data_IF_719196866167
#
_entry.id   IF_719196866167
#
_cell.length_a   1.000
_cell.length_b   1.000
_cell.length_c   1.000
_cell.angle_alpha   90.00
_cell.angle_beta   90.00
_cell.angle_gamma   90.00
#
_symmetry.space_group_name_H-M   'P 1'
#
loop_
_entity.id
_entity.type
_entity.pdbx_description
1 polymer ?
#
# COMPACT_ATOMS: atom_id res chain seq x y z
N UNK A 1 9.96 -6.46 0.84
CA UNK A 1 8.78 -7.17 1.73
C UNK A 1 7.24 -7.17 0.65
N UNK A 2 7.24 -8.75 0.32
CA UNK A 2 6.14 -8.78 -0.75
C UNK A 2 4.66 -9.02 0.32
N UNK A 3 4.51 -8.46 1.88
CA UNK A 3 3.26 -8.37 2.51
C UNK A 3 2.36 -7.33 1.93
N UNK A 4 2.93 -6.01 2.02
CA UNK A 4 2.38 -4.69 1.08
C UNK A 4 1.24 -5.49 0.13
N UNK A 5 1.98 -5.60 -0.92
CA UNK A 5 1.32 -6.16 -2.42
C UNK A 5 -0.15 -7.05 -1.85
N UNK A 6 0.65 -8.16 -1.25
CA UNK A 6 -0.50 -9.30 -0.81
C UNK A 6 -1.50 -8.90 -0.02
N UNK A 7 -1.32 -8.02 1.04
CA UNK A 7 -2.08 -7.33 1.53
C UNK A 7 -3.33 -6.46 0.66
N UNK A 8 -2.85 -5.95 -0.46
CA UNK A 8 -3.49 -4.99 -1.13
C UNK A 8 -4.08 -5.84 -1.68
N UNK A 9 -3.98 -7.04 -2.64
CA UNK A 9 -4.55 -8.03 -3.47
C UNK A 9 -5.60 -8.82 -2.54
N UNK A 10 -5.37 -8.88 -0.99
CA UNK A 10 -6.60 -9.46 -0.63
C UNK A 10 -7.81 -8.66 -0.52
N UNK A 11 -7.25 -7.04 -0.16
CA UNK A 11 -8.28 -5.69 -0.02
C UNK A 11 -9.03 -6.05 -1.41
N UNK A 12 -8.50 -6.35 -2.62
CA UNK A 12 -8.78 -5.92 -4.07
C UNK A 12 -9.75 -7.40 -3.83
N UNK A 13 -9.51 -8.23 -3.47
CA UNK A 13 -10.48 -9.42 -3.92
C UNK A 13 -11.63 -9.10 -2.89
N UNK A 14 -11.35 -8.55 -1.79
CA UNK A 14 -12.68 -8.03 -0.67
C UNK A 14 -13.48 -7.59 -1.04
N UNK A 15 -12.76 -6.33 -2.09
CA UNK A 15 -13.71 -5.10 -2.68
C UNK A 15 -14.93 -6.03 -3.90
N UNK A 16 -13.85 -6.73 -4.76
CA UNK A 16 -14.75 -7.20 -5.96
C UNK A 16 -15.85 -8.13 -5.28
N UNK A 17 -15.30 -8.81 -4.22
CA UNK A 17 -16.67 -9.99 -3.77
C UNK A 17 -17.84 -9.23 -3.39
N UNK A 18 -17.24 -7.84 -2.63
CA UNK A 18 -18.59 -7.03 -2.53
C UNK A 18 -19.04 -6.14 -3.62
N UNK A 19 -18.71 -5.55 -4.93
CA UNK A 19 -19.27 -5.18 -5.83
C UNK A 19 -19.82 -6.50 -6.74
N UNK A 20 -19.77 -6.86 -6.26
CA UNK A 20 -20.34 -8.32 -7.37
C UNK A 20 -21.52 -9.42 -6.49
N UNK A 21 -21.57 -8.48 -5.17
CA UNK A 21 -22.50 -8.75 -4.89
C UNK A 21 -22.65 -10.53 -3.58
N UNK A 22 -21.27 -10.86 -4.38
CA UNK A 22 -21.02 -12.18 -4.30
C UNK A 22 -20.86 -13.07 -2.75
N UNK A 23 -21.93 -13.03 -1.90
CA UNK A 23 -21.59 -13.21 -0.57
C UNK A 23 -20.97 -14.84 -0.23
N UNK A 24 -20.87 -15.53 -1.41
CA UNK A 24 -20.33 -16.88 -0.84
C UNK A 24 -19.54 -16.67 -0.69
N UNK A 25 -17.98 -17.84 -1.34
CA UNK A 25 -16.88 -18.20 -0.99
C UNK A 25 -15.83 -17.07 -0.98
N UNK A 26 -15.98 -16.73 -2.18
CA UNK A 26 -14.90 -14.92 -2.87
C UNK A 26 -15.01 -14.16 -1.49
N UNK A 27 -16.10 -13.86 -0.42
CA UNK A 27 -15.96 -13.01 0.42
C UNK A 27 -15.46 -13.44 1.89
N UNK A 28 -15.25 -14.54 1.94
CA UNK A 28 -14.68 -15.20 2.82
C UNK A 28 -13.78 -15.93 2.60
N UNK A 29 -13.02 -15.60 1.57
CA UNK A 29 -11.47 -15.49 0.96
C UNK A 29 -11.27 -14.55 0.80
N UNK A 30 -11.64 -13.14 0.64
CA UNK A 30 -11.47 -11.60 0.35
C UNK A 30 -11.08 -11.24 2.07
N UNK A 31 -12.32 -11.51 3.06
CA UNK A 31 -12.07 -11.11 4.37
C UNK A 31 -11.22 -12.02 5.29
N UNK A 32 -10.91 -13.33 4.74
CA UNK A 32 -9.63 -13.82 5.56
C UNK A 32 -8.44 -13.67 4.93
N UNK A 33 -7.86 -13.17 3.66
CA UNK A 33 -7.11 -13.13 3.29
C UNK A 33 -6.39 -11.57 3.62
N UNK A 34 -7.59 -10.53 3.68
CA UNK A 34 -7.60 -9.05 3.93
C UNK A 34 -7.03 -9.42 5.73
N UNK A 35 -7.51 -9.97 6.23
CA UNK A 35 -7.27 -10.31 7.75
C UNK A 35 -6.20 -10.87 8.10
N UNK A 36 -5.69 -11.65 7.37
CA UNK A 36 -4.40 -12.60 7.57
C UNK A 36 -2.86 -11.56 7.20
N UNK A 37 -3.46 -10.80 5.44
CA UNK A 37 -2.23 -9.41 5.28
C UNK A 37 -2.25 -8.74 6.20
N UNK A 38 -3.07 -8.17 7.21
CA UNK A 38 -3.22 -6.70 8.47
C UNK A 38 -2.88 -7.72 9.67
N UNK A 39 -2.30 -8.88 9.66
CA UNK A 39 -1.97 -9.60 10.98
C UNK A 39 -0.39 -9.93 10.45
N UNK A 40 0.01 -9.69 9.45
CA UNK A 40 1.58 -10.42 8.96
C UNK A 40 2.00 -9.22 8.45
N UNK A 41 1.39 -7.95 8.22
CA UNK A 41 1.50 -6.55 8.47
C UNK A 41 2.02 -6.09 9.37
N UNK A 42 0.96 -5.95 10.67
CA UNK A 42 1.43 -5.98 12.30
C UNK A 42 2.30 -6.42 12.46
N UNK A 43 2.82 -8.49 12.74
CA UNK A 43 3.47 -9.49 12.91
C UNK A 43 5.31 -8.59 11.89
N UNK A 44 4.95 -8.52 10.90
CA UNK A 44 6.87 -8.33 10.51
C UNK A 44 7.01 -6.94 10.85
N UNK A 45 6.71 -6.12 12.01
CA UNK A 45 7.11 -5.08 12.54
C UNK A 45 7.08 -3.90 11.60
N UNK A 46 6.52 -2.52 12.05
CA UNK A 46 6.70 -1.38 11.55
C UNK A 46 7.78 -0.95 10.82
N UNK A 47 9.11 -1.36 11.51
CA UNK A 47 10.02 -0.38 10.65
C UNK A 47 10.35 -1.46 9.14
N UNK A 48 10.21 -2.12 8.65
CA UNK A 48 10.12 -3.10 7.68
C UNK A 48 9.10 -2.82 6.54
N UNK A 49 8.17 -2.36 7.14
CA UNK A 49 6.77 -2.17 6.27
C UNK A 49 7.15 -0.54 5.91
N UNK A 50 7.64 0.20 7.12
CA UNK A 50 8.18 1.73 6.51
C UNK A 50 8.92 1.88 5.39
N UNK A 51 10.01 0.63 5.27
CA UNK A 51 11.28 0.54 4.73
C UNK A 51 10.58 0.09 3.10
N UNK A 52 9.17 -0.48 3.03
CA UNK A 52 8.50 -0.77 1.84
C UNK A 52 8.14 0.44 1.31
N UNK A 53 7.57 1.18 2.08
CA UNK A 53 6.30 2.70 1.59
C UNK A 53 7.58 3.74 0.61
N UNK A 54 9.06 3.77 0.97
CA UNK A 54 9.98 4.27 0.32
C UNK A 54 9.89 3.78 -1.19
N UNK A 55 9.93 2.22 -1.24
CA UNK A 55 10.12 1.67 -2.38
C UNK A 55 9.08 2.19 -3.59
N UNK A 56 7.86 2.50 -2.68
CA UNK A 56 6.59 2.75 -4.18
C UNK A 56 7.01 4.25 -3.99
N UNK A 57 7.41 5.06 -3.31
CA UNK A 57 7.68 6.36 -4.12
C UNK A 57 8.21 6.51 -5.93
N UNK A 58 9.36 5.74 -6.59
CA UNK A 58 10.12 5.54 -7.20
C UNK A 58 9.27 4.77 -8.77
N UNK A 59 8.21 3.55 -7.88
CA UNK A 59 7.00 3.33 -8.88
C UNK A 59 6.14 4.60 -8.89
N UNK A 60 5.55 5.20 -7.79
CA UNK A 60 4.81 6.26 -7.93
C UNK A 60 5.13 7.14 -8.82
N UNK A 61 6.15 7.78 -8.92
CA UNK A 61 7.21 8.08 -9.71
C UNK A 61 7.02 8.38 -11.69
N UNK A 62 7.33 7.20 -11.49
CA UNK A 62 7.25 6.06 -12.57
C UNK A 62 6.12 6.63 -13.50
N UNK A 63 4.68 6.19 -12.54
CA UNK A 63 2.97 6.28 -12.49
C UNK A 63 2.74 7.43 -13.14
N UNK A 64 3.66 8.31 -12.62
CA UNK A 64 2.98 10.05 -12.75
C UNK A 64 3.58 10.66 -14.40
N UNK A 65 4.99 10.28 -14.32
CA UNK A 65 5.40 10.46 -15.77
C UNK A 65 5.19 9.72 -16.88
N UNK A 66 4.25 8.36 -16.81
CA UNK A 66 3.58 7.10 -17.57
C UNK A 66 2.08 7.97 -18.10
N UNK A 67 1.85 8.50 -17.28
CA UNK A 67 0.21 9.14 -17.10
C UNK A 67 0.53 10.80 -18.07
N UNK A 68 1.26 11.52 -18.21
CA UNK A 68 1.80 12.62 -18.64
C UNK A 68 2.26 12.42 -19.57
N UNK A 69 3.46 11.52 -19.93
CA UNK A 69 2.93 10.90 -21.66
C UNK A 69 1.94 10.84 -22.19
N UNK A 70 0.64 10.06 -21.60
CA UNK A 70 -0.48 9.69 -22.43
C UNK A 70 -1.68 11.09 -22.26
N UNK A 71 -0.65 12.25 -22.06
CA UNK A 71 -1.64 13.40 -22.06
C UNK A 71 -2.79 13.21 -21.16
N UNK A 72 -3.14 12.23 -20.10
CA UNK A 72 -4.27 12.24 -19.10
C UNK A 72 -3.62 12.83 -17.57
N UNK A 73 -4.83 13.57 -17.28
CA UNK A 73 -4.38 14.44 -15.92
C UNK A 73 -3.94 13.03 -15.28
N UNK A 74 -3.05 12.74 -14.39
CA UNK A 74 -2.30 11.69 -13.77
C UNK A 74 -3.28 11.75 -12.40
N UNK A 75 -4.04 12.40 -11.91
CA UNK A 75 -4.62 12.15 -10.72
C UNK A 75 -6.44 12.80 -10.84
N UNK A 76 -6.92 11.51 -10.65
CA UNK A 76 -8.39 12.35 -10.78
C UNK A 76 -9.25 11.63 -8.85
N UNK A 77 -9.91 12.29 -8.53
CA UNK A 77 -10.46 12.54 -6.84
C UNK A 77 -9.81 11.88 -6.27
N UNK A 78 -10.07 10.45 -6.01
CA UNK A 78 -9.70 9.72 -4.95
C UNK A 78 -7.83 9.55 -4.75
N UNK A 79 -7.83 9.16 -5.91
CA UNK A 79 -5.98 9.16 -6.00
C UNK A 79 -4.85 10.45 -5.76
N UNK A 80 -5.79 11.41 -5.34
CA UNK A 80 -4.85 12.51 -4.78
C UNK A 80 -4.62 12.05 -3.21
N UNK A 81 -5.61 11.93 -2.56
CA UNK A 81 -6.05 11.31 -1.18
C UNK A 81 -4.96 10.19 -0.96
N UNK A 82 -5.30 8.98 -2.00
CA UNK A 82 -3.97 7.92 -1.41
C UNK A 82 -2.55 8.32 -1.94
N UNK A 83 -2.06 9.19 -2.55
CA UNK A 83 -0.69 9.65 -2.85
C UNK A 83 -0.41 10.40 -1.70
N UNK A 84 -1.16 11.65 -1.23
CA UNK A 84 -1.04 12.42 -0.09
C UNK A 84 -0.96 11.48 1.12
N UNK A 85 -1.36 10.26 1.67
CA UNK A 85 -0.85 9.68 2.65
C UNK A 85 -0.09 8.65 2.19
N UNK A 86 0.43 8.36 0.92
CA UNK A 86 1.69 7.28 0.70
C UNK A 86 2.78 8.52 1.13
N UNK A 87 2.37 10.23 0.48
CA UNK A 87 3.44 10.95 0.81
C UNK A 87 3.81 11.25 1.99
N UNK A 88 2.29 11.52 2.74
CA UNK A 88 2.87 11.57 4.79
C UNK A 88 3.53 10.85 5.22
N UNK A 89 3.23 9.29 5.00
CA UNK A 89 3.96 8.29 5.23
C UNK A 89 5.71 8.20 4.85
N UNK A 90 5.58 8.53 3.71
CA UNK A 90 6.94 8.41 3.65
C UNK A 90 7.64 9.48 4.20
N UNK A 91 6.83 10.62 4.48
CA UNK A 91 7.73 12.23 5.29
C UNK A 91 8.32 11.55 6.63
N UNK A 92 7.27 10.73 7.16
CA UNK A 92 7.33 10.01 8.53
C UNK A 92 8.32 9.27 8.71
N UNK A 93 8.50 8.42 7.23
CA UNK A 93 9.51 7.68 7.76
C UNK A 93 11.07 8.36 7.60
N UNK A 94 11.18 8.97 6.63
CA UNK A 94 12.37 9.96 6.48
C UNK A 94 12.89 10.67 7.82
N UNK A 95 11.68 11.10 8.44
CA UNK A 95 12.37 12.12 10.05
C UNK A 95 12.61 11.00 10.72
N UNK A 96 12.03 9.88 11.05
CA UNK A 96 12.31 8.11 11.88
C UNK A 96 13.74 7.82 11.44
N UNK A 97 14.04 7.77 10.01
CA UNK A 97 15.56 7.43 9.96
C UNK A 97 16.40 8.26 10.18
N UNK A 98 15.98 10.12 10.22
CA UNK A 98 17.12 11.36 10.79
C UNK A 98 16.73 10.81 12.14
N UNK A 99 15.75 11.03 12.67
CA UNK A 99 16.25 10.01 14.29
C UNK A 99 17.14 9.11 14.86
N UNK A 100 17.86 8.98 13.88
CA UNK A 100 18.18 7.32 14.32
C UNK A 100 17.79 6.78 15.10
N UNK A 101 16.33 7.01 15.55
CA UNK A 101 15.60 5.44 16.00
C UNK A 101 15.22 4.10 14.84
N UNK A 102 15.31 4.09 13.93
CA UNK A 102 15.32 2.94 13.33
C UNK A 102 16.91 2.00 12.84
N UNK A 103 16.96 1.11 13.76
CA UNK A 103 18.02 0.48 14.02
C UNK A 103 18.54 -0.57 12.63
N UNK A 104 18.86 0.09 11.68
CA UNK A 104 18.68 -0.82 10.22
C UNK A 104 19.65 -1.96 10.67
N UNK A 105 19.35 -2.87 12.15
CA UNK A 105 19.90 -4.05 11.88
C UNK A 105 19.22 -5.33 11.36
N UNK A 106 19.90 -5.29 10.26
CA UNK A 106 19.55 -6.98 9.70
C UNK A 106 19.86 -8.35 10.36
#
# INVERSE_FOLDING_TARGET
MILVPYFLIGAFVLKIAIEEKNKGRLLLIGVSATIYGLWLLYASGLNYLLLSAILYLPGLYFYVQAKREQGINPFKGREKFGVGVLGFLALTVMAMIWQGSLSVTF
#
